data_IF_095890650929
#
_entry.id   IF_095890650929
#
_cell.length_a   1.000
_cell.length_b   1.000
_cell.length_c   1.000
_cell.angle_alpha   90.00
_cell.angle_beta   90.00
_cell.angle_gamma   90.00
#
_symmetry.space_group_name_H-M   'P 1'
#
loop_
_entity.id
_entity.type
_entity.pdbx_description
1 polymer ?
#
# COMPACT_ATOMS: atom_id res chain seq x y z
N UNK A 1 -39.82 -43.90 -65.13
CA UNK A 1 -38.58 -42.92 -65.31
C UNK A 1 -37.64 -43.57 -64.01
N UNK A 2 -36.68 -44.41 -64.11
CA UNK A 2 -35.73 -44.10 -64.10
C UNK A 2 -34.57 -43.25 -62.96
N UNK A 3 -33.62 -43.78 -62.65
CA UNK A 3 -32.89 -45.17 -62.08
C UNK A 3 -31.86 -44.74 -61.49
N UNK A 4 -30.64 -45.61 -61.16
CA UNK A 4 -29.96 -45.78 -60.70
C UNK A 4 -28.96 -44.83 -59.44
N UNK A 5 -28.67 -45.74 -58.23
CA UNK A 5 -27.46 -46.27 -58.26
C UNK A 5 -25.91 -45.71 -58.42
N UNK A 6 -25.39 -46.07 -57.44
CA UNK A 6 -23.84 -45.73 -57.31
C UNK A 6 -22.70 -44.53 -56.51
N UNK A 7 -22.46 -44.63 -55.84
CA UNK A 7 -21.06 -44.23 -55.74
C UNK A 7 -19.85 -44.03 -56.46
N UNK A 8 -18.95 -43.32 -56.89
CA UNK A 8 -17.76 -43.84 -55.63
C UNK A 8 -16.77 -42.67 -55.64
N UNK A 9 -15.50 -43.06 -54.70
CA UNK A 9 -14.22 -42.78 -54.88
C UNK A 9 -13.48 -41.59 -54.52
N UNK A 10 -12.95 -41.24 -53.48
CA UNK A 10 -12.08 -41.23 -52.65
C UNK A 10 -11.05 -39.63 -53.00
N UNK A 11 -10.46 -38.92 -52.23
CA UNK A 11 -8.77 -38.62 -52.13
C UNK A 11 -8.67 -38.35 -50.70
N UNK A 12 -7.19 -38.87 -50.75
CA UNK A 12 -6.59 -39.33 -49.70
C UNK A 12 -6.02 -37.93 -48.83
N UNK A 13 -5.68 -38.43 -47.75
CA UNK A 13 -4.90 -37.67 -46.39
C UNK A 13 -4.62 -36.30 -46.46
N UNK A 14 -4.08 -35.81 -45.79
CA UNK A 14 -2.76 -35.44 -44.62
C UNK A 14 -3.61 -34.63 -43.49
N UNK A 15 -3.33 -35.21 -42.42
CA UNK A 15 -2.73 -34.37 -40.60
C UNK A 15 -1.59 -33.64 -40.95
N UNK A 16 -1.88 -32.50 -41.15
CA UNK A 16 -0.85 -31.63 -40.90
C UNK A 16 -0.14 -31.60 -38.93
N UNK A 17 -0.05 -32.23 -38.68
CA UNK A 17 1.31 -31.85 -37.66
C UNK A 17 1.37 -30.37 -36.76
N UNK A 18 1.15 -30.96 -35.65
CA UNK A 18 1.13 -29.81 -34.26
C UNK A 18 2.50 -29.21 -34.63
N UNK A 19 2.79 -27.86 -35.07
CA UNK A 19 3.90 -27.20 -35.36
C UNK A 19 4.14 -26.90 -33.51
N UNK A 20 5.55 -27.77 -33.58
CA UNK A 20 6.10 -27.02 -32.31
C UNK A 20 6.23 -25.73 -31.98
N UNK A 21 5.72 -25.28 -30.95
CA UNK A 21 6.16 -23.54 -30.15
C UNK A 21 7.88 -23.75 -29.80
N UNK A 22 8.26 -23.00 -30.76
CA UNK A 22 9.92 -23.04 -30.64
C UNK A 22 9.98 -22.18 -29.63
N UNK A 23 11.07 -22.53 -28.53
CA UNK A 23 11.21 -21.71 -27.23
C UNK A 23 11.85 -20.62 -27.82
N UNK A 24 11.06 -19.39 -27.08
CA UNK A 24 11.02 -18.08 -27.24
C UNK A 24 12.17 -17.68 -26.05
N UNK A 25 13.27 -16.77 -27.11
CA UNK A 25 14.63 -16.66 -26.33
C UNK A 25 14.40 -16.26 -24.71
N UNK A 26 15.22 -16.82 -24.31
CA UNK A 26 15.84 -16.53 -22.84
C UNK A 26 15.74 -14.67 -22.33
N UNK A 27 14.72 -14.20 -22.11
CA UNK A 27 14.26 -13.08 -21.02
C UNK A 27 15.00 -13.29 -19.91
N UNK A 28 16.19 -13.08 -19.64
CA UNK A 28 16.84 -12.50 -18.35
C UNK A 28 16.03 -12.69 -17.21
N UNK A 29 15.86 -13.77 -16.31
CA UNK A 29 15.15 -13.79 -15.35
C UNK A 29 15.38 -12.66 -14.28
N UNK A 30 14.92 -11.49 -14.46
CA UNK A 30 15.20 -10.19 -13.96
C UNK A 30 15.50 -10.57 -12.37
N UNK A 31 16.21 -10.20 -11.68
CA UNK A 31 16.19 -10.73 -10.16
C UNK A 31 15.18 -9.26 -9.39
N UNK A 32 14.52 -10.54 -8.56
CA UNK A 32 13.63 -9.69 -7.91
C UNK A 32 14.11 -8.86 -6.92
N UNK A 33 14.20 -7.44 -7.01
CA UNK A 33 14.48 -6.54 -6.57
C UNK A 33 13.96 -6.41 -4.87
N UNK A 34 15.07 -6.80 -3.99
CA UNK A 34 13.88 -6.66 -2.87
C UNK A 34 13.44 -5.08 -2.77
N UNK A 35 12.45 -5.53 -2.72
CA UNK A 35 11.96 -3.63 -2.71
C UNK A 35 11.78 -3.71 -0.94
N UNK A 36 12.44 -2.35 -0.39
CA UNK A 36 12.98 -1.95 0.72
C UNK A 36 11.57 -1.89 1.36
N UNK A 37 11.49 -2.18 2.53
CA UNK A 37 9.98 -1.64 3.32
C UNK A 37 10.14 -0.44 3.64
N UNK A 38 8.95 -0.03 3.29
CA UNK A 38 8.48 1.52 4.03
C UNK A 38 8.50 1.45 5.19
N UNK A 39 8.70 2.06 6.53
CA UNK A 39 8.94 2.17 7.45
C UNK A 39 8.00 3.43 7.73
N UNK A 40 6.65 2.74 8.27
CA UNK A 40 5.44 3.78 8.40
C UNK A 40 4.75 4.39 10.08
N UNK A 41 4.86 5.50 10.23
CA UNK A 41 4.29 6.36 11.66
C UNK A 41 3.03 6.17 11.28
N UNK A 42 2.19 5.48 12.18
CA UNK A 42 0.47 6.35 12.60
C UNK A 42 0.25 7.21 14.16
N UNK A 43 -0.09 8.02 13.20
CA UNK A 43 -0.35 9.71 14.09
C UNK A 43 -2.13 9.75 14.21
N UNK A 44 -2.53 9.99 15.34
CA UNK A 44 -4.05 9.51 15.83
C UNK A 44 -4.36 8.04 15.70
N UNK A 45 -4.68 7.58 17.14
CA UNK A 45 -5.04 6.01 17.27
C UNK A 45 -6.58 5.91 17.96
N UNK A 46 -7.33 6.71 17.59
CA UNK A 46 -8.71 6.50 17.24
C UNK A 46 -9.39 5.34 16.28
N UNK A 47 -10.58 5.08 16.51
CA UNK A 47 -11.05 3.96 16.05
C UNK A 47 -10.16 3.68 14.21
N UNK A 48 -10.03 4.68 13.39
CA UNK A 48 -9.12 4.10 12.42
C UNK A 48 -8.05 4.30 12.19
N UNK A 49 -7.25 4.86 12.84
CA UNK A 49 -5.93 4.85 13.37
C UNK A 49 -5.69 3.66 13.83
N UNK A 50 -6.30 2.89 15.08
CA UNK A 50 -5.59 2.24 15.20
C UNK A 50 -5.75 0.41 14.44
N UNK A 51 -6.99 0.63 13.34
CA UNK A 51 -7.59 0.12 11.90
C UNK A 51 -5.90 -0.11 11.45
N UNK A 52 -5.58 1.01 11.26
CA UNK A 52 -4.66 1.37 10.23
C UNK A 52 -3.40 0.47 10.87
N UNK A 53 -2.99 0.69 11.68
CA UNK A 53 -1.55 0.55 13.12
C UNK A 53 -1.94 -1.28 12.72
N UNK A 54 -3.15 -1.30 12.97
CA UNK A 54 -3.23 -3.11 12.57
C UNK A 54 -2.98 -3.68 11.47
N UNK A 55 -3.31 -3.28 10.70
CA UNK A 55 -3.16 -3.51 9.05
C UNK A 55 -1.25 -3.33 8.85
N UNK A 56 -0.71 -2.42 9.33
CA UNK A 56 0.57 -1.71 8.69
C UNK A 56 1.23 -3.18 9.53
N UNK A 57 0.98 -3.82 10.72
CA UNK A 57 2.05 -4.39 11.61
C UNK A 57 1.84 -5.94 10.87
N UNK A 58 1.11 -6.32 9.69
CA UNK A 58 1.69 -7.61 9.25
C UNK A 58 0.96 -7.88 7.94
N UNK A 59 -0.16 -6.84 7.88
CA UNK A 59 -0.87 -7.18 6.55
C UNK A 59 -0.61 -6.59 5.23
N UNK A 60 -0.06 -5.15 5.79
CA UNK A 60 0.58 -4.53 3.95
C UNK A 60 2.00 -4.86 3.59
N UNK A 61 2.06 -5.49 2.09
CA UNK A 61 2.97 -5.85 1.73
C UNK A 61 3.37 -4.83 1.25
N UNK A 62 5.61 -4.84 1.83
CA UNK A 62 6.30 -3.23 1.86
C UNK A 62 6.24 -2.52 2.38
N UNK A 63 5.71 -2.67 3.51
CA UNK A 63 5.33 -1.81 4.86
C UNK A 63 5.70 -2.40 6.21
N UNK A 64 5.91 -1.64 6.88
CA UNK A 64 6.34 -1.67 8.38
C UNK A 64 5.09 -0.94 9.31
N UNK A 65 5.19 -1.42 10.48
CA UNK A 65 4.86 -0.32 11.09
C UNK A 65 5.84 0.03 12.50
N UNK A 66 6.22 1.19 11.73
CA UNK A 66 7.17 1.21 12.49
C UNK A 66 7.52 2.39 14.17
N UNK A 67 6.28 3.23 14.17
CA UNK A 67 6.05 3.81 15.34
C UNK A 67 4.56 4.17 15.41
N UNK A 68 3.95 4.60 16.66
CA UNK A 68 2.42 5.17 16.63
C UNK A 68 2.59 6.43 17.39
N UNK A 69 1.65 7.49 17.33
CA UNK A 69 1.43 8.60 18.05
C UNK A 69 0.22 8.73 18.33
N UNK A 70 -0.37 9.29 19.51
CA UNK A 70 -1.14 9.93 19.98
C UNK A 70 -1.04 10.60 21.02
N UNK A 71 -2.05 11.64 21.49
CA UNK A 71 -2.41 12.82 22.41
C UNK A 71 -2.47 12.22 23.39
N UNK A 72 -3.04 11.02 23.92
CA UNK A 72 -3.85 10.30 25.09
C UNK A 72 -2.66 9.47 24.66
N UNK A 73 -1.39 9.20 25.79
CA UNK A 73 0.05 8.41 26.16
C UNK A 73 -1.21 7.24 26.24
N UNK A 74 -1.65 6.92 27.46
CA UNK A 74 -2.60 5.99 27.54
C UNK A 74 -2.76 4.91 26.34
N UNK A 75 -3.76 5.88 24.94
CA UNK A 75 -3.94 5.05 23.85
C UNK A 75 -2.61 4.35 23.12
N UNK A 76 -1.45 5.46 22.97
CA UNK A 76 -0.17 5.24 22.14
C UNK A 76 -0.05 3.78 22.99
N UNK A 77 0.49 4.03 24.16
CA UNK A 77 1.26 3.26 24.96
C UNK A 77 0.09 1.36 24.85
N UNK A 78 -0.85 1.67 24.50
CA UNK A 78 -1.96 -0.12 24.72
C UNK A 78 -2.24 -0.27 23.45
N UNK A 79 -1.79 0.50 22.30
CA UNK A 79 -2.13 0.14 20.91
C UNK A 79 -0.64 -0.07 20.61
N UNK A 80 0.46 -0.08 21.11
CA UNK A 80 1.99 0.07 21.18
C UNK A 80 2.23 -1.51 21.40
N UNK A 81 1.57 -1.64 22.66
CA UNK A 81 1.89 -3.02 23.18
C UNK A 81 0.96 -4.22 22.42
N UNK A 82 -0.34 -4.12 22.15
CA UNK A 82 -1.31 -4.64 21.35
C UNK A 82 -0.95 -5.17 19.81
N UNK A 83 0.17 -4.67 19.45
CA UNK A 83 1.01 -4.67 18.31
C UNK A 83 2.63 -5.13 18.34
N UNK A 84 2.99 -5.38 19.50
CA UNK A 84 3.92 -5.74 19.73
C UNK A 84 5.45 -4.49 19.18
N UNK A 85 5.05 -3.08 19.53
CA UNK A 85 5.86 -2.33 18.83
C UNK A 85 6.51 -1.30 19.95
N UNK A 86 7.30 -1.13 20.27
CA UNK A 86 8.51 -0.23 20.89
C UNK A 86 8.29 1.39 20.66
N UNK A 87 8.00 1.43 19.76
CA UNK A 87 8.13 3.31 19.36
C UNK A 87 6.71 3.66 19.78
N UNK A 88 6.97 4.39 20.66
CA UNK A 88 5.19 5.43 20.95
C UNK A 88 5.50 6.31 21.43
N UNK A 89 4.64 7.44 20.88
CA UNK A 89 4.72 8.75 21.28
C UNK A 89 3.39 9.37 21.72
N UNK A 90 3.56 10.43 22.74
CA UNK A 90 2.43 11.51 23.30
C UNK A 90 2.65 12.49 22.17
N UNK A 91 3.23 12.75 21.89
CA UNK A 91 3.92 14.32 21.02
C UNK A 91 4.43 13.62 19.29
N UNK A 92 3.42 13.67 18.26
CA UNK A 92 3.32 13.29 16.65
C UNK A 92 5.12 13.89 16.26
N UNK A 93 5.54 15.16 16.90
CA UNK A 93 6.42 15.71 16.72
C UNK A 93 8.01 14.70 16.64
N UNK A 94 7.95 13.99 18.54
CA UNK A 94 8.98 13.15 18.45
C UNK A 94 9.18 11.62 17.61
N UNK A 95 7.46 11.69 17.48
CA UNK A 95 7.67 10.25 15.83
C UNK A 95 8.61 11.24 14.82
N UNK A 96 7.97 12.38 14.08
CA UNK A 96 8.56 12.69 12.86
C UNK A 96 10.14 13.24 12.98
N UNK A 97 10.56 13.11 14.07
CA UNK A 97 12.01 13.58 14.50
C UNK A 97 12.81 12.46 13.89
N UNK A 98 11.87 10.95 14.26
CA UNK A 98 12.87 9.67 13.83
C UNK A 98 13.15 9.44 12.37
N UNK A 99 14.96 9.29 11.87
CA UNK A 99 15.22 9.46 10.70
C UNK A 99 14.63 8.41 9.96
N UNK A 100 14.45 7.00 10.78
CA UNK A 100 14.01 5.98 10.33
C UNK A 100 12.40 5.62 9.89
N UNK A 101 11.60 6.09 10.30
CA UNK A 101 10.20 6.58 9.58
C UNK A 101 10.18 7.02 7.87
N UNK A 102 9.67 6.60 6.93
CA UNK A 102 9.77 7.05 5.62
C UNK A 102 8.59 7.53 5.33
N UNK A 103 7.32 7.06 5.97
CA UNK A 103 6.27 7.65 5.81
C UNK A 103 5.48 8.10 7.73
N UNK A 104 4.47 8.69 6.80
CA UNK A 104 3.22 8.73 8.09
C UNK A 104 1.92 8.50 7.52
N UNK A 105 0.80 8.29 8.49
CA UNK A 105 -0.56 8.06 7.93
C UNK A 105 -1.20 9.06 8.76
N UNK A 106 -2.13 10.19 8.85
CA UNK A 106 -2.96 11.51 9.70
C UNK A 106 -4.18 10.66 9.99
N UNK A 107 -4.38 10.18 10.94
CA UNK A 107 -5.92 10.24 11.15
C UNK A 107 -6.36 10.76 12.77
N UNK A 108 -5.75 11.88 12.72
CA UNK A 108 -6.44 12.47 14.19
C UNK A 108 -7.62 13.40 13.58
N UNK A 109 -8.24 13.78 14.15
CA UNK A 109 -9.56 15.02 14.10
C UNK A 109 -8.87 15.89 13.21
N UNK A 110 -10.08 16.05 12.75
CA UNK A 110 -9.78 17.19 10.83
C UNK A 110 -9.54 18.28 11.17
N UNK A 111 -9.44 18.90 12.25
CA UNK A 111 -9.27 20.62 12.74
C UNK A 111 -7.50 20.03 13.07
N UNK A 112 -7.07 18.95 13.00
CA UNK A 112 -5.61 19.07 13.10
C UNK A 112 -4.77 18.32 12.24
N UNK A 113 -5.66 18.20 11.02
CA UNK A 113 -4.84 17.37 9.80
C UNK A 113 -3.88 18.37 9.19
N UNK A 114 -4.41 19.57 9.47
CA UNK A 114 -3.07 20.66 8.78
C UNK A 114 -1.94 21.09 8.99
N UNK A 115 -1.86 20.64 10.63
CA UNK A 115 -0.69 21.26 11.61
C UNK A 115 0.01 20.01 11.15
N UNK A 116 -0.65 18.78 11.40
CA UNK A 116 0.11 17.37 11.13
C UNK A 116 0.84 17.35 9.78
N UNK A 117 0.22 17.32 8.76
CA UNK A 117 0.60 17.18 7.25
C UNK A 117 1.74 18.28 6.70
N UNK A 118 1.54 19.66 7.45
CA UNK A 118 2.52 20.57 6.95
C UNK A 118 3.73 20.28 8.13
N UNK A 119 3.61 20.16 9.23
CA UNK A 119 4.76 19.20 9.90
C UNK A 119 5.86 18.37 9.10
N UNK A 120 4.79 17.31 8.40
CA UNK A 120 5.36 16.16 8.25
C UNK A 120 6.14 16.07 6.93
N UNK A 121 5.40 17.21 6.78
CA UNK A 121 6.04 17.50 4.67
C UNK A 121 7.58 18.41 4.70
N UNK A 122 7.32 19.36 6.46
CA UNK A 122 8.64 19.54 6.69
C UNK A 122 9.91 19.19 6.69
N UNK A 123 9.34 17.73 7.22
CA UNK A 123 10.37 16.45 8.00
C UNK A 123 10.51 15.63 6.44
N UNK A 124 10.04 15.89 5.61
CA UNK A 124 10.33 15.50 4.13
C UNK A 124 9.82 14.42 4.76
N UNK A 125 8.55 13.56 5.51
CA UNK A 125 8.04 12.23 5.25
C UNK A 125 7.00 12.46 3.93
N UNK A 126 6.52 10.97 3.02
CA UNK A 126 5.53 10.82 2.30
C UNK A 126 4.62 10.33 3.22
N UNK A 127 3.22 11.51 3.07
CA UNK A 127 1.81 12.00 3.87
C UNK A 127 0.73 10.96 2.99
N UNK A 128 -0.03 10.37 3.64
CA UNK A 128 -1.12 9.89 3.34
C UNK A 128 -2.03 10.53 4.79
N UNK A 129 -2.80 10.99 4.04
CA UNK A 129 -4.00 11.72 5.21
C UNK A 129 -5.22 11.68 4.67
N UNK A 130 -5.81 10.81 6.41
CA UNK A 130 -7.95 10.62 5.96
C UNK A 130 -8.77 12.06 5.65
N UNK A 131 -9.72 11.45 4.86
CA UNK A 131 -10.09 12.63 4.62
C UNK A 131 -11.18 13.37 6.19
N UNK A 132 -12.05 14.32 5.95
CA UNK A 132 -11.56 14.95 4.88
C UNK A 132 -10.06 15.87 5.00
N UNK A 133 -9.66 16.69 4.11
CA UNK A 133 -8.30 17.17 3.80
C UNK A 133 -8.26 18.30 4.84
N UNK A 134 -9.34 19.06 4.82
CA UNK A 134 -9.17 19.76 6.44
C UNK A 134 -10.68 20.37 6.53
N UNK A 135 -11.13 21.26 7.04
CA UNK A 135 -12.72 21.95 6.92
C UNK A 135 -12.85 23.25 6.32
N UNK A 136 -11.74 23.42 6.00
CA UNK A 136 -11.85 24.77 5.14
C UNK A 136 -11.32 24.51 3.78
N UNK A 137 -11.11 25.31 2.39
CA UNK A 137 -10.94 25.26 1.38
C UNK A 137 -8.72 25.86 1.43
N UNK A 138 -9.25 27.07 2.08
CA UNK A 138 -8.39 27.68 2.43
C UNK A 138 -7.01 26.87 2.67
N UNK A 139 -7.06 26.12 4.00
CA UNK A 139 -6.11 25.25 4.73
C UNK A 139 -5.64 23.59 3.77
N UNK A 140 -6.97 23.64 2.86
CA UNK A 140 -6.51 22.07 1.95
C UNK A 140 -5.34 23.17 0.84
N UNK A 141 -5.65 24.35 0.55
CA UNK A 141 -4.55 25.28 -0.62
C UNK A 141 -3.01 25.60 0.32
N UNK A 142 -3.07 25.23 2.02
CA UNK A 142 -2.01 25.54 2.89
C UNK A 142 -0.95 24.09 2.63
N UNK A 143 -2.03 22.95 2.45
CA UNK A 143 -1.12 21.85 2.80
C UNK A 143 -0.85 20.61 1.78
N UNK A 144 -1.30 21.66 0.41
CA UNK A 144 -0.89 20.91 -1.27
C UNK A 144 0.78 21.62 -1.37
N UNK A 145 0.77 22.83 -0.85
CA UNK A 145 2.24 23.23 -1.27
C UNK A 145 3.24 22.78 -0.86
#
# INVERSE_FOLDING_TARGET
MSGANASPAGRSHKMNERSECKPGSSHKMNERKVMKKINIGVIGLGRLGSLYAGYLAGRVRGAELAAVADSSEGVAVSIADALGIECHYRHYQDLLAQKNIDAIVVTTPTSTHKDVVVESAKCRKAIFCEKPLSLSLEECEIMMK
#
